data_IF_404180983969
#
_entry.id   IF_404180983969
#
_cell.length_a   1.000
_cell.length_b   1.000
_cell.length_c   1.000
_cell.angle_alpha   90.00
_cell.angle_beta   90.00
_cell.angle_gamma   90.00
#
_symmetry.space_group_name_H-M   'P 1'
#
loop_
_entity.id
_entity.type
_entity.pdbx_description
1 polymer ?
#
# COMPACT_ATOMS: atom_id res chain seq x y z
N UNK A 1 13.14 11.33 -4.64
CA UNK A 1 11.68 11.25 -4.88
C UNK A 1 11.92 9.73 -4.59
N UNK A 2 10.89 9.46 -3.79
CA UNK A 2 10.63 8.34 -2.66
C UNK A 2 9.58 7.26 -4.00
N UNK A 3 9.56 6.02 -4.32
CA UNK A 3 8.97 5.48 -5.02
C UNK A 3 8.39 4.14 -3.79
N UNK A 4 7.42 4.13 -3.76
CA UNK A 4 6.49 3.00 -2.58
C UNK A 4 5.45 2.56 -3.43
N UNK A 5 5.28 1.00 -3.55
CA UNK A 5 3.86 0.14 -4.33
C UNK A 5 3.57 -0.41 -3.17
N UNK A 6 1.91 -0.17 -2.88
CA UNK A 6 1.63 -0.89 -1.93
C UNK A 6 0.91 -1.70 -3.06
N UNK A 7 0.40 -3.07 -2.81
CA UNK A 7 0.01 -4.39 -3.68
C UNK A 7 -0.44 -5.82 -3.25
N UNK A 8 -1.18 -6.47 -3.84
CA UNK A 8 -1.53 -7.84 -3.32
C UNK A 8 -0.19 -8.08 -3.42
N UNK A 9 0.40 -10.19 -2.96
CA UNK A 9 0.84 -10.56 -3.15
C UNK A 9 1.60 -11.08 -4.88
N UNK A 10 0.56 -11.42 -5.55
CA UNK A 10 0.44 -11.60 -6.72
C UNK A 10 0.99 -11.15 -7.49
N UNK A 11 0.79 -9.65 -7.03
CA UNK A 11 1.32 -8.76 -7.64
C UNK A 11 2.81 -7.45 -7.68
N UNK A 12 3.12 -8.24 -7.21
CA UNK A 12 4.15 -7.62 -6.21
C UNK A 12 5.31 -8.21 -6.94
N UNK A 13 6.38 -6.91 -7.45
CA UNK A 13 7.48 -7.41 -8.39
C UNK A 13 8.56 -8.40 -7.39
N UNK A 14 9.00 -8.99 -8.51
CA UNK A 14 10.12 -10.42 -8.02
C UNK A 14 11.24 -9.22 -7.40
N UNK A 15 11.85 -8.04 -7.69
CA UNK A 15 12.91 -7.67 -6.89
C UNK A 15 12.44 -5.88 -7.31
N UNK A 16 11.85 -5.33 -6.11
CA UNK A 16 12.11 -3.61 -6.07
C UNK A 16 13.01 -3.35 -6.40
N UNK A 17 13.10 -2.20 -7.40
CA UNK A 17 14.34 -1.26 -7.86
C UNK A 17 14.79 -0.57 -6.47
N UNK A 18 16.66 -0.34 -6.49
CA UNK A 18 17.00 0.46 -5.05
C UNK A 18 16.66 1.83 -4.65
N UNK A 19 16.42 1.91 -3.77
CA UNK A 19 15.32 3.01 -3.33
C UNK A 19 13.83 2.57 -2.99
N UNK A 20 13.17 1.76 -3.84
CA UNK A 20 11.68 1.45 -3.76
C UNK A 20 11.52 0.78 -2.63
N UNK A 21 10.31 0.84 -2.16
CA UNK A 21 9.63 0.48 -0.86
C UNK A 21 8.39 -0.39 -0.97
N UNK A 22 8.36 -1.67 -0.88
CA UNK A 22 7.23 -2.45 -0.90
C UNK A 22 6.46 -2.75 -0.25
N UNK A 23 4.99 -2.96 0.23
CA UNK A 23 3.91 -3.29 0.89
C UNK A 23 2.90 -4.29 0.12
N UNK A 24 2.68 -5.44 1.01
CA UNK A 24 1.63 -6.13 0.85
C UNK A 24 0.52 -5.74 1.31
N UNK A 25 -0.86 -5.86 0.60
CA UNK A 25 -1.89 -6.13 1.70
C UNK A 25 -2.64 -7.21 2.40
N UNK A 26 -2.54 -7.22 3.97
CA UNK A 26 -3.34 -8.47 4.37
C UNK A 26 -2.78 -9.36 4.36
N UNK A 27 -2.16 -9.81 3.24
CA UNK A 27 -1.67 -11.32 3.36
C UNK A 27 -0.04 -10.89 3.03
N UNK A 28 1.20 -11.39 3.79
CA UNK A 28 2.68 -10.99 3.72
C UNK A 28 3.14 -11.88 2.57
N UNK A 29 4.21 -11.51 2.14
CA UNK A 29 4.77 -11.93 0.95
C UNK A 29 5.63 -12.93 1.56
N UNK A 30 6.23 -12.55 2.77
CA UNK A 30 7.31 -13.59 3.74
C UNK A 30 8.49 -12.79 2.75
N UNK A 31 8.88 -12.26 2.68
CA UNK A 31 9.84 -11.83 1.57
C UNK A 31 10.69 -10.89 2.24
N UNK A 32 11.95 -10.81 2.38
CA UNK A 32 12.58 -9.62 3.48
C UNK A 32 12.65 -8.05 2.58
N UNK A 33 12.79 -7.39 3.26
CA UNK A 33 12.33 -6.32 2.64
C UNK A 33 10.86 -5.63 2.19
N UNK A 34 10.05 -6.05 2.61
CA UNK A 34 8.84 -6.01 2.17
C UNK A 34 7.76 -6.08 3.24
N UNK A 35 6.91 -4.94 3.64
CA UNK A 35 6.50 -4.85 5.02
C UNK A 35 4.79 -5.88 4.28
N UNK A 36 3.84 -5.32 5.50
CA UNK A 36 2.95 -5.66 5.69
C UNK A 36 1.62 -4.98 6.16
N UNK A 37 0.86 -4.60 5.07
CA UNK A 37 -0.43 -3.46 5.82
C UNK A 37 -1.32 -4.18 6.26
N UNK A 38 -2.18 -4.10 7.12
CA UNK A 38 -3.07 -4.57 8.14
C UNK A 38 -3.20 -6.00 7.80
N UNK A 39 -2.50 -7.09 8.45
CA UNK A 39 -2.14 -8.37 8.15
C UNK A 39 -3.21 -9.04 8.90
N UNK A 40 -3.59 -10.04 7.87
CA UNK A 40 -5.28 -10.93 8.76
C UNK A 40 -6.78 -9.79 8.54
N UNK A 41 -6.35 -8.84 8.39
CA UNK A 41 -7.74 -7.97 8.18
C UNK A 41 -9.36 -8.63 7.44
N UNK A 42 -8.96 -8.87 6.57
CA UNK A 42 -9.71 -9.74 5.60
C UNK A 42 -10.36 -11.35 6.18
N UNK A 43 -9.60 -11.98 7.21
CA UNK A 43 -9.94 -13.13 7.93
C UNK A 43 -10.66 -12.73 9.37
N UNK A 44 -9.91 -11.67 10.51
CA UNK A 44 -10.50 -10.60 11.68
C UNK A 44 -12.12 -10.15 11.09
N UNK A 45 -12.47 -9.56 9.57
CA UNK A 45 -13.31 -8.71 9.75
C UNK A 45 -14.32 -9.50 9.25
N UNK A 46 -14.34 -11.08 8.21
CA UNK A 46 -14.91 -11.94 7.94
C UNK A 46 -15.64 -12.39 9.30
N UNK A 47 -14.85 -13.33 10.08
CA UNK A 47 -15.37 -13.42 11.11
C UNK A 47 -15.90 -12.90 12.30
N UNK A 48 -16.21 -11.43 12.67
CA UNK A 48 -16.89 -10.45 12.96
C UNK A 48 -18.38 -9.81 12.48
N UNK A 49 -18.42 -11.03 10.72
CA UNK A 49 -19.98 -10.96 10.16
C UNK A 49 -19.54 -9.84 9.14
N UNK A 50 -18.37 -8.88 8.59
CA UNK A 50 -18.24 -7.65 8.27
C UNK A 50 -18.05 -8.30 6.78
N UNK A 51 -19.10 -7.86 5.80
CA UNK A 51 -18.85 -7.91 4.07
C UNK A 51 -19.13 -7.00 2.88
N UNK A 52 -18.08 -6.22 3.25
CA UNK A 52 -17.34 -4.76 2.60
C UNK A 52 -17.30 -4.77 1.07
N UNK A 53 -18.37 -4.09 0.38
CA UNK A 53 -18.26 -3.99 -0.92
C UNK A 53 -17.06 -3.51 -1.79
N UNK A 54 -16.74 -4.24 -2.95
CA UNK A 54 -15.78 -4.03 -3.89
C UNK A 54 -14.84 -2.67 -3.49
N UNK A 55 -15.74 -1.36 -3.63
CA UNK A 55 -15.42 -0.04 -3.56
C UNK A 55 -15.17 0.32 -2.38
N UNK A 56 -15.59 -0.48 -0.92
CA UNK A 56 -15.48 -0.04 0.47
C UNK A 56 -13.82 -0.92 0.22
N UNK A 57 -13.67 -1.69 -0.14
CA UNK A 57 -11.91 -2.72 -0.26
C UNK A 57 -10.91 -1.69 -0.58
N UNK A 58 -11.29 -1.10 -2.37
CA UNK A 58 -10.79 -0.55 -2.56
C UNK A 58 -10.19 1.04 -1.97
N UNK A 59 -11.64 2.00 -1.19
CA UNK A 59 -11.21 2.57 -0.70
C UNK A 59 -10.29 2.42 0.39
N UNK A 60 -10.63 1.11 1.21
CA UNK A 60 -9.39 1.23 2.53
C UNK A 60 -7.99 0.38 2.20
N UNK A 61 -7.86 -0.06 1.19
CA UNK A 61 -6.22 -0.08 0.49
C UNK A 61 -5.72 0.99 0.05
N UNK A 62 -6.48 2.06 -0.41
CA UNK A 62 -6.20 3.39 -0.91
C UNK A 62 -5.82 4.54 0.28
N UNK A 63 -6.69 4.34 1.38
CA UNK A 63 -6.75 5.17 2.67
C UNK A 63 -4.80 4.37 3.06
N UNK A 64 -4.79 2.81 3.33
CA UNK A 64 -3.68 2.03 3.81
C UNK A 64 -2.48 2.12 3.08
N UNK A 65 -2.39 2.78 1.77
CA UNK A 65 -1.20 3.21 0.98
C UNK A 65 -0.94 4.10 1.49
N UNK A 66 -1.64 5.29 1.46
CA UNK A 66 -1.64 6.75 1.46
C UNK A 66 -0.76 6.89 3.42
N UNK A 67 -1.42 6.18 4.17
CA UNK A 67 -0.74 5.90 5.45
C UNK A 67 0.98 5.28 5.73
N UNK A 68 0.89 3.83 4.92
CA UNK A 68 2.31 3.42 4.69
C UNK A 68 3.40 3.95 3.79
N UNK A 69 2.72 5.19 3.30
CA UNK A 69 3.66 5.72 2.27
C UNK A 69 4.22 6.58 3.76
N UNK A 70 3.21 7.43 3.79
CA UNK A 70 3.71 8.41 4.70
C UNK A 70 4.46 8.38 6.30
N UNK A 71 4.13 7.24 6.89
CA UNK A 71 5.20 6.16 7.65
C UNK A 71 6.47 6.06 7.52
N UNK A 72 6.51 5.76 5.93
CA UNK A 72 7.88 4.93 5.13
C UNK A 72 8.79 6.64 4.50
N UNK A 73 8.26 7.35 4.14
CA UNK A 73 8.87 8.53 3.31
C UNK A 73 9.00 9.48 4.61
N UNK A 74 10.11 9.45 5.41
CA UNK A 74 10.67 9.99 6.16
C UNK A 74 11.16 11.57 5.94
N UNK A 75 10.77 12.46 6.65
CA UNK A 75 11.07 13.99 6.10
C UNK A 75 12.61 14.29 6.18
N UNK A 76 13.20 13.73 7.05
CA UNK A 76 14.40 13.63 7.59
C UNK A 76 15.90 13.16 5.89
N UNK A 77 14.90 12.66 5.13
CA UNK A 77 15.75 12.19 3.83
C UNK A 77 15.17 13.18 2.74
N UNK A 78 14.42 14.04 2.94
CA UNK A 78 14.58 15.40 1.67
C UNK A 78 15.35 16.26 1.87
N UNK A 79 15.41 17.43 1.00
CA UNK A 79 16.34 18.12 0.14
C UNK A 79 16.35 19.29 1.51
N UNK A 80 15.01 19.60 1.58
CA UNK A 80 14.99 20.66 2.32
C UNK A 80 14.78 20.53 4.13
N UNK A 81 14.85 19.30 4.48
CA UNK A 81 13.99 18.41 5.44
C UNK A 81 12.42 18.23 6.02
N UNK A 82 11.90 19.12 5.15
CA UNK A 82 10.10 19.08 4.87
C UNK A 82 9.72 18.42 3.97
N UNK A 83 9.91 19.37 2.60
CA UNK A 83 8.50 18.65 1.64
C UNK A 83 9.53 17.50 0.79
N UNK A 84 8.37 16.58 1.21
CA UNK A 84 8.49 15.33 0.38
C UNK A 84 7.53 14.83 -0.84
N UNK A 85 8.42 14.49 -2.18
CA UNK A 85 8.03 14.47 -3.43
C UNK A 85 8.23 12.29 -3.23
N UNK A 86 6.82 12.36 -3.79
CA UNK A 86 6.35 10.37 -3.07
C UNK A 86 5.74 10.63 -4.11
N UNK A 87 6.26 9.00 -5.00
CA UNK A 87 5.44 8.32 -5.95
C UNK A 87 4.72 6.88 -5.89
N UNK A 88 3.61 7.30 -5.51
CA UNK A 88 2.76 6.01 -5.18
C UNK A 88 2.30 4.82 -5.91
N UNK A 89 2.43 3.69 -5.99
CA UNK A 89 1.47 3.22 -6.52
C UNK A 89 0.56 2.12 -5.55
N UNK A 90 -0.35 2.35 -6.29
CA UNK A 90 -1.66 1.66 -5.20
C UNK A 90 -2.32 0.27 -6.17
N UNK A 91 -2.34 -0.79 -5.65
CA UNK A 91 -3.02 -2.17 -6.08
C UNK A 91 -4.14 -1.82 -5.93
N UNK A 92 -4.93 -1.59 -6.57
CA UNK A 92 -6.43 -1.67 -6.35
C UNK A 92 -7.17 -3.39 -6.98
N UNK A 93 -8.68 -3.11 -6.44
CA UNK A 93 -9.46 -4.03 -7.25
C UNK A 93 -10.31 -3.75 -8.55
N UNK A 94 -10.92 -2.62 -8.57
CA UNK A 94 -11.39 -1.92 -9.47
C UNK A 94 -10.86 -0.09 -9.50
N UNK A 95 -9.43 -0.08 -10.23
CA UNK A 95 -8.63 0.98 -10.21
C UNK A 95 -9.70 1.43 -11.19
N UNK A 96 -10.26 1.60 -11.89
CA UNK A 96 -10.68 2.37 -13.38
C UNK A 96 -12.21 2.99 -12.62
N UNK A 97 -12.68 2.77 -11.49
CA UNK A 97 -13.59 3.61 -10.77
C UNK A 97 -13.06 4.82 -9.84
N UNK A 98 -12.00 4.80 -9.80
CA UNK A 98 -11.41 6.00 -8.71
C UNK A 98 -10.31 7.07 -9.85
N UNK A 99 -10.20 6.83 -11.15
CA UNK A 99 -9.94 7.74 -12.24
C UNK A 99 -10.80 9.00 -12.37
N UNK A 100 -9.97 9.93 -12.43
CA UNK A 100 -10.95 11.37 -12.70
C UNK A 100 -11.56 11.39 -13.85
N UNK A 101 -13.21 11.51 -13.94
CA UNK A 101 -13.44 12.06 -14.74
C UNK A 101 -13.28 12.84 -16.17
#
# INVERSE_FOLDING_TARGET
>A
MIKVICTSVARLPAQPAEGERAFTYFKSARREGVGTIAKSWHGSLKRKGFRPSPAAWDFVQFCLAVCATDLCAMRSTSADGWTRTIELSVGLHEPLRWEPW
#
